data_IF_619607580674
#
_entry.id   IF_619607580674
#
_cell.length_a   1.000
_cell.length_b   1.000
_cell.length_c   1.000
_cell.angle_alpha   90.00
_cell.angle_beta   90.00
_cell.angle_gamma   90.00
#
_symmetry.space_group_name_H-M   'P 1'
#
loop_
_entity.id
_entity.type
_entity.pdbx_description
1 polymer ?
#
# COMPACT_ATOMS: atom_id res chain seq x y z
N UNK A 1 4.61 1.18 -18.39
CA UNK A 1 3.85 -0.79 -17.88
C UNK A 1 2.35 0.02 -17.83
N UNK A 2 1.33 -0.63 -17.59
CA UNK A 2 -0.05 -0.37 -16.91
C UNK A 2 -0.27 -1.00 -15.98
N UNK A 3 -0.71 -1.02 -14.63
CA UNK A 3 -1.02 -1.82 -13.27
C UNK A 3 -2.73 -1.19 -13.34
N UNK A 4 -3.06 -2.13 -12.91
CA UNK A 4 -4.57 -1.99 -12.08
C UNK A 4 -4.35 -2.64 -10.81
N UNK A 5 -5.35 -2.09 -9.68
CA UNK A 5 -5.58 -2.82 -8.61
C UNK A 5 -7.30 -2.83 -8.04
N UNK A 6 -7.71 -3.65 -7.84
CA UNK A 6 -9.12 -3.17 -6.80
C UNK A 6 -8.94 -3.90 -5.44
N UNK A 7 -9.05 -2.08 -4.69
CA UNK A 7 -8.68 -2.93 -3.44
C UNK A 7 -10.02 -2.86 -2.76
N UNK A 8 -11.17 -3.50 -1.59
CA UNK A 8 -12.00 -3.50 -1.21
C UNK A 8 -11.60 -3.78 0.35
N UNK A 9 -12.44 -2.85 1.05
CA UNK A 9 -12.53 -3.21 2.51
C UNK A 9 -13.98 -3.51 2.72
N UNK A 10 -14.34 -4.92 3.85
CA UNK A 10 -15.43 -5.74 3.63
C UNK A 10 -14.98 -6.00 5.34
N UNK A 11 -16.72 -6.02 5.92
CA UNK A 11 -16.73 -6.52 7.20
C UNK A 11 -16.90 -7.90 7.20
N UNK A 12 -16.00 -8.70 7.65
CA UNK A 12 -15.92 -9.64 7.69
C UNK A 12 -16.96 -11.11 8.36
N UNK A 13 -17.54 -10.63 9.45
CA UNK A 13 -19.16 -10.84 9.75
C UNK A 13 -19.79 -10.90 8.87
N UNK A 14 -20.09 -9.54 8.12
CA UNK A 14 -21.49 -9.55 7.40
C UNK A 14 -21.25 -9.92 6.03
N UNK A 15 -20.19 -9.38 5.40
CA UNK A 15 -20.03 -9.86 4.26
C UNK A 15 -20.29 -8.19 3.22
N UNK A 16 -20.31 -7.51 3.92
CA UNK A 16 -20.80 -5.92 3.30
C UNK A 16 -18.94 -5.00 3.12
N UNK A 17 -19.21 -5.12 1.71
CA UNK A 17 -18.60 -3.93 1.23
C UNK A 17 -18.54 -2.30 2.18
N UNK A 18 -17.64 -2.24 2.78
CA UNK A 18 -17.33 -1.09 3.01
C UNK A 18 -16.92 0.44 2.31
N UNK A 19 -15.95 -0.34 1.86
CA UNK A 19 -15.06 0.90 0.70
C UNK A 19 -14.65 -0.14 -0.19
N UNK A 20 -14.46 0.39 -1.54
CA UNK A 20 -14.08 -0.27 -2.78
C UNK A 20 -13.41 1.00 -3.96
N UNK A 21 -11.98 0.63 -4.40
CA UNK A 21 -11.75 1.26 -5.09
C UNK A 21 -10.83 0.74 -6.34
N UNK A 22 -10.57 1.22 -7.41
CA UNK A 22 -9.60 1.20 -8.59
C UNK A 22 -8.79 2.13 -8.53
N UNK A 23 -7.22 1.45 -8.21
CA UNK A 23 -6.36 2.07 -8.45
C UNK A 23 -5.69 1.67 -10.22
N UNK A 24 -5.42 2.88 -10.79
CA UNK A 24 -4.76 2.72 -11.85
C UNK A 24 -3.80 3.33 -12.24
N UNK A 25 -2.21 2.96 -12.36
CA UNK A 25 -1.12 3.65 -12.54
C UNK A 25 -0.22 3.14 -14.06
N UNK A 26 0.22 3.78 -14.45
CA UNK A 26 1.30 3.79 -15.77
C UNK A 26 2.78 4.54 -14.85
N UNK A 27 3.93 3.22 -15.32
CA UNK A 27 5.21 3.40 -14.79
C UNK A 27 6.64 3.07 -15.56
N UNK A 28 7.17 3.68 -15.80
CA UNK A 28 8.73 3.89 -16.50
C UNK A 28 8.99 2.72 -15.52
N UNK A 29 9.97 1.65 -16.36
CA UNK A 29 10.59 0.89 -15.77
C UNK A 29 11.92 0.82 -15.32
N UNK A 30 12.40 2.27 -15.36
CA UNK A 30 14.14 2.37 -14.83
C UNK A 30 13.54 3.64 -14.04
N UNK A 31 12.78 3.84 -13.03
CA UNK A 31 12.18 4.57 -12.15
C UNK A 31 13.74 4.24 -11.09
N UNK A 32 14.53 5.51 -10.90
CA UNK A 32 15.77 5.35 -9.69
C UNK A 32 15.20 5.83 -8.32
N UNK A 33 14.36 5.98 -8.40
CA UNK A 33 13.50 7.20 -7.43
C UNK A 33 12.98 6.11 -6.01
N UNK A 34 13.31 4.94 -6.14
CA UNK A 34 13.09 3.40 -5.56
C UNK A 34 14.12 2.56 -5.24
N UNK A 35 15.60 3.41 -5.91
CA UNK A 35 16.50 2.73 -5.52
C UNK A 35 16.83 2.08 -4.34
N UNK A 36 16.55 2.57 -3.31
CA UNK A 36 16.35 2.22 -1.96
C UNK A 36 15.47 1.59 -1.33
N UNK A 37 14.67 1.60 -2.07
CA UNK A 37 13.25 0.54 -1.66
C UNK A 37 13.80 -1.17 -2.39
N UNK A 38 14.18 -0.89 -3.21
CA UNK A 38 14.12 -2.03 -4.05
C UNK A 38 15.80 -2.33 -3.60
N UNK A 39 16.86 -2.19 -3.09
CA UNK A 39 17.87 -2.55 -1.93
C UNK A 39 17.69 -3.50 -0.87
N UNK A 40 16.59 -2.48 -0.05
CA UNK A 40 16.15 -3.37 1.05
C UNK A 40 15.31 -4.47 1.13
N UNK A 41 14.16 -4.37 0.09
CA UNK A 41 13.64 -5.40 0.16
C UNK A 41 13.91 -6.30 -0.86
N UNK A 42 15.08 -6.53 -1.83
CA UNK A 42 16.14 -7.43 -2.07
C UNK A 42 16.91 -8.01 -0.98
N UNK A 43 17.08 -7.09 -0.39
CA UNK A 43 18.25 -7.33 0.53
C UNK A 43 17.66 -8.35 1.73
N UNK A 44 16.02 -8.27 2.19
CA UNK A 44 15.30 -8.89 3.27
C UNK A 44 14.75 -10.27 2.07
N UNK A 45 14.22 -10.16 1.56
CA UNK A 45 13.44 -11.23 0.48
C UNK A 45 13.93 -12.12 -1.04
N UNK A 46 15.39 -11.42 -1.14
CA UNK A 46 16.05 -11.76 -2.45
C UNK A 46 15.94 -11.64 -3.43
N UNK A 47 17.21 -11.62 -4.52
CA UNK A 47 17.25 -10.57 -5.73
C UNK A 47 15.87 -10.71 -6.77
N UNK A 48 14.98 -11.73 -6.80
CA UNK A 48 14.08 -11.98 -7.74
C UNK A 48 12.83 -10.93 -6.98
N UNK A 49 12.84 -10.19 -6.15
CA UNK A 49 11.80 -9.48 -5.76
C UNK A 49 12.30 -8.21 -6.46
N UNK A 50 13.12 -7.19 -6.89
CA UNK A 50 14.26 -6.36 -7.38
C UNK A 50 13.14 -5.67 -8.50
N UNK A 51 13.05 -6.60 -9.24
CA UNK A 51 12.15 -6.30 -10.17
C UNK A 51 10.74 -6.34 -9.98
N UNK A 52 9.99 -6.30 -8.89
CA UNK A 52 8.91 -6.15 -8.65
C UNK A 52 8.23 -5.27 -7.47
N UNK A 53 9.33 -4.83 -6.79
CA UNK A 53 9.03 -3.45 -5.98
C UNK A 53 9.02 -2.33 -6.01
N UNK A 54 8.95 -1.47 -7.41
CA UNK A 54 8.28 0.01 -7.99
C UNK A 54 7.26 -0.49 -8.82
N UNK A 55 6.41 -2.10 -9.04
CA UNK A 55 5.25 -1.81 -9.42
C UNK A 55 4.45 -2.24 -8.55
N UNK A 56 4.51 -2.81 -7.29
CA UNK A 56 3.71 -2.85 -5.76
C UNK A 56 3.54 -1.68 -5.06
N UNK A 57 5.03 -1.34 -4.92
CA UNK A 57 5.18 -0.07 -4.27
C UNK A 57 4.33 1.39 -4.89
N UNK A 58 3.92 1.66 -6.44
CA UNK A 58 3.50 2.25 -7.06
C UNK A 58 1.72 1.95 -7.00
N UNK A 59 1.31 0.55 -6.92
CA UNK A 59 0.09 0.11 -7.27
C UNK A 59 -0.62 0.43 -5.67
N UNK A 60 0.30 -0.28 -4.66
CA UNK A 60 -0.18 0.50 -3.11
C UNK A 60 -0.44 1.70 -2.92
N UNK A 61 0.37 2.54 -3.24
CA UNK A 61 0.56 3.88 -2.68
C UNK A 61 -0.79 4.65 -3.93
N UNK A 62 -1.03 4.33 -4.92
CA UNK A 62 -2.31 5.07 -5.82
C UNK A 62 -3.74 4.39 -5.06
N UNK A 63 -3.68 2.99 -4.92
CA UNK A 63 -4.91 2.81 -3.85
C UNK A 63 -4.36 3.23 -2.10
N UNK A 64 -3.96 3.66 -1.52
CA UNK A 64 -3.79 4.33 -0.65
C UNK A 64 -4.31 6.14 -0.56
N UNK A 65 -4.14 6.19 -1.56
CA UNK A 65 -4.20 7.88 -2.60
C UNK A 65 -5.89 8.18 -1.67
N UNK A 66 -6.35 6.95 -2.28
CA UNK A 66 -8.19 6.42 -3.03
C UNK A 66 -8.69 6.18 -1.41
N UNK A 67 -7.74 6.17 -0.16
CA UNK A 67 -8.67 5.55 0.74
C UNK A 67 -8.93 6.95 1.69
N UNK A 68 -9.76 7.53 2.15
CA UNK A 68 -9.77 8.95 2.89
C UNK A 68 -9.22 8.12 4.12
N UNK A 69 -8.66 9.41 4.76
CA UNK A 69 -8.08 9.24 6.14
C UNK A 69 -9.37 8.58 7.19
N UNK A 70 -9.36 7.06 7.94
CA UNK A 70 -10.59 7.25 8.60
C UNK A 70 -11.03 8.17 9.83
N UNK A 71 -12.41 8.66 10.02
CA UNK A 71 -12.84 9.61 10.40
C UNK A 71 -12.77 8.83 12.20
N UNK A 72 -11.63 9.03 12.77
CA UNK A 72 -11.35 8.66 14.23
C UNK A 72 -12.65 9.63 15.64
N UNK A 73 -13.31 8.85 16.29
CA UNK A 73 -13.90 9.15 17.22
C UNK A 73 -12.97 9.56 18.52
N UNK A 74 -12.67 10.20 19.64
CA UNK A 74 -12.14 11.01 20.61
C UNK A 74 -11.33 9.59 21.50
N UNK A 75 -12.19 8.63 21.48
CA UNK A 75 -11.79 7.27 21.88
C UNK A 75 -10.98 6.62 21.34
N UNK A 76 -11.33 6.44 19.99
CA UNK A 76 -10.22 6.13 18.93
C UNK A 76 -8.97 6.73 18.76
N UNK A 77 -8.73 7.81 18.87
CA UNK A 77 -7.70 8.81 18.68
C UNK A 77 -6.89 8.70 20.53
N UNK A 78 -7.39 8.30 21.32
CA UNK A 78 -6.77 8.27 22.86
C UNK A 78 -6.09 6.42 22.51
N UNK A 79 -6.73 5.41 22.03
CA UNK A 79 -6.19 4.21 21.37
C UNK A 79 -5.04 4.32 20.91
N UNK A 80 -4.26 5.52 20.46
CA UNK A 80 -2.82 5.31 19.68
C UNK A 80 -2.18 4.72 19.96
N UNK A 81 -2.09 3.59 18.94
CA UNK A 81 -0.96 1.95 19.11
C UNK A 81 0.43 2.90 19.03
N UNK A 82 1.10 2.90 20.16
CA UNK A 82 2.45 3.70 19.94
C UNK A 82 3.81 2.59 19.91
N UNK A 83 3.94 2.68 18.67
CA UNK A 83 4.83 1.94 17.87
C UNK A 83 6.00 1.87 18.37
N UNK A 84 6.55 1.43 19.82
CA UNK A 84 7.88 1.25 20.05
C UNK A 84 8.64 0.99 18.93
N UNK A 85 9.43 2.14 19.01
CA UNK A 85 10.69 2.12 17.66
C UNK A 85 11.41 1.27 18.50
N UNK A 86 12.24 0.17 17.80
CA UNK A 86 12.93 -0.81 18.43
C UNK A 86 14.67 -0.64 17.62
#
# INVERSE_FOLDING_TARGET
MELSALGKVIHCTKGEILWEGLAENSYFKNTEENQSLINTYTQLYGKEIAGKVNPYFFLLQSLLDKLDSPILTEEEKDEKIEVEAR
#
